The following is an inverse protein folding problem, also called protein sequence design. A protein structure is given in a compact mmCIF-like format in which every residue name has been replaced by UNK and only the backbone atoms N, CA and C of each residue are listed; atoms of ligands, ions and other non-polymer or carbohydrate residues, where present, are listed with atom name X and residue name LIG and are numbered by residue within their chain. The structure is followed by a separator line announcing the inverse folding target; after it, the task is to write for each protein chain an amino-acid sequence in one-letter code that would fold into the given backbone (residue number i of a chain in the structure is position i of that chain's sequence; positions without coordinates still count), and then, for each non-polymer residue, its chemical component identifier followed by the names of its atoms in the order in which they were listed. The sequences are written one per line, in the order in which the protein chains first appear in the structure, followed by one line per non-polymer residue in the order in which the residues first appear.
data_IF_201570935805
#
_entry.id   IF_201570935805
#
_cell.length_a   1.000
_cell.length_b   1.000
_cell.length_c   1.000
_cell.angle_alpha   90.00
_cell.angle_beta   90.00
_cell.angle_gamma   90.00
#
_symmetry.space_group_name_H-M   'P 1'
#
loop_
_entity.id
_entity.type
_entity.pdbx_description
1 polymer ?
#
# COMPACT_ATOMS: atom_id res chain seq x y z
N UNK A 1 3.30 -13.50 7.12
CA UNK A 1 2.77 -11.85 7.50
C UNK A 1 2.52 -11.57 6.57
N UNK A 2 1.75 -10.61 6.05
CA UNK A 2 1.58 -9.85 4.49
C UNK A 2 2.41 -8.95 4.09
N UNK A 3 2.70 -8.84 3.04
CA UNK A 3 3.72 -8.16 2.11
C UNK A 3 3.21 -7.29 1.58
N UNK A 4 4.03 -5.85 1.76
CA UNK A 4 3.54 -4.41 1.20
C UNK A 4 4.52 -4.00 0.51
N UNK A 5 3.91 -3.57 -0.45
CA UNK A 5 4.94 -3.15 -2.00
C UNK A 5 4.41 -2.07 -2.42
N UNK A 6 5.50 -1.33 -2.85
CA UNK A 6 5.33 0.50 -3.37
C UNK A 6 6.06 0.15 -4.68
N UNK A 7 5.23 0.35 -5.30
CA UNK A 7 5.03 0.40 -7.30
C UNK A 7 5.69 1.77 -7.78
N UNK A 8 6.81 2.26 -7.86
CA UNK A 8 6.93 3.37 -8.81
C UNK A 8 7.65 4.56 -7.46
N UNK A 9 8.10 5.73 -8.04
CA UNK A 9 9.22 6.74 -7.08
C UNK A 9 8.04 6.93 -5.65
N UNK A 10 8.76 6.07 -4.80
CA UNK A 10 7.98 6.10 -3.22
C UNK A 10 8.49 7.70 -2.71
N UNK A 11 9.06 8.93 -3.71
CA UNK A 11 9.59 9.72 -2.94
C UNK A 11 8.93 10.35 -1.94
N UNK A 12 7.37 10.81 -2.49
CA UNK A 12 6.83 11.48 -2.04
C UNK A 12 6.06 11.06 -0.46
N UNK A 13 6.05 9.28 -0.31
CA UNK A 13 5.39 8.57 0.32
C UNK A 13 6.64 8.69 1.49
N UNK A 14 7.72 8.73 0.97
CA UNK A 14 9.16 8.91 2.11
C UNK A 14 9.24 9.73 2.93
N UNK A 15 9.39 10.93 2.55
CA UNK A 15 8.90 12.90 2.82
C UNK A 15 7.68 12.91 3.49
N UNK A 16 7.05 12.43 3.70
CA UNK A 16 5.38 12.52 4.32
C UNK A 16 5.70 11.28 5.27
N UNK A 17 4.33 10.39 5.04
CA UNK A 17 3.91 9.57 5.77
C UNK A 17 4.43 8.80 6.20
N UNK A 18 5.97 7.90 5.23
CA UNK A 18 6.84 7.06 6.33
C UNK A 18 8.16 7.55 6.99
N UNK A 19 7.69 9.08 7.36
CA UNK A 19 8.64 9.35 8.36
C UNK A 19 7.95 9.66 10.04
N UNK A 20 6.40 9.15 9.62
CA UNK A 20 5.69 8.84 11.15
C UNK A 20 6.08 7.83 11.74
N UNK A 21 6.21 8.10 13.04
CA UNK A 21 6.30 7.08 13.88
C UNK A 21 5.75 5.63 13.81
N UNK A 22 4.00 5.82 14.00
CA UNK A 22 3.41 5.12 14.37
C UNK A 22 3.30 3.88 12.86
N UNK A 23 3.21 4.92 12.06
CA UNK A 23 3.25 4.46 10.43
C UNK A 23 4.48 3.06 10.51
N UNK A 24 5.67 3.45 11.18
CA UNK A 24 6.99 2.76 10.87
C UNK A 24 6.81 1.86 11.94
N UNK A 25 6.37 1.87 13.17
CA UNK A 25 6.00 1.03 14.09
C UNK A 25 5.06 -0.25 13.54
N UNK A 26 4.05 0.34 12.68
CA UNK A 26 3.06 -1.15 12.62
C UNK A 26 4.05 -1.71 11.28
N UNK A 27 4.24 -0.95 10.65
CA UNK A 27 4.96 -1.12 9.56
C UNK A 27 5.98 -2.83 9.39
N UNK A 28 7.02 -2.12 10.42
CA UNK A 28 8.02 -2.95 11.04
C UNK A 28 7.70 -4.52 12.17
N UNK A 29 6.13 -4.05 12.71
CA UNK A 29 5.57 -5.48 13.63
C UNK A 29 4.87 -6.32 12.38
N UNK A 30 4.46 -5.34 11.28
CA UNK A 30 3.48 -6.53 10.94
C UNK A 30 3.20 -7.07 9.36
N UNK A 31 4.60 -6.10 8.49
CA UNK A 31 4.65 -6.55 7.21
C UNK A 31 6.00 -6.38 6.71
N UNK A 32 6.22 -7.45 5.77
CA UNK A 32 7.32 -6.89 5.01
C UNK A 32 7.20 -6.25 3.65
N UNK A 33 8.44 -5.34 4.00
CA UNK A 33 8.08 -3.93 3.11
C UNK A 33 9.07 -3.92 2.20
N UNK A 34 8.87 -3.82 1.07
CA UNK A 34 9.73 -4.03 -0.19
C UNK A 34 9.08 -2.50 -1.21
N UNK A 35 9.95 -2.04 -2.28
CA UNK A 35 9.72 -1.11 -3.38
C UNK A 35 10.21 -1.76 -4.91
N UNK A 36 9.90 -1.67 -5.45
CA UNK A 36 10.33 -1.90 -6.68
C UNK A 36 9.57 -0.81 -8.05
N UNK A 37 10.65 -0.80 -8.85
CA UNK A 37 10.33 -0.03 -10.39
C UNK A 37 9.35 -1.09 -10.89
N UNK A 38 8.37 0.02 -11.74
CA UNK A 38 7.55 -0.70 -13.00
C UNK A 38 8.58 -1.62 -13.74
N UNK A 39 9.49 -0.66 -14.13
CA UNK A 39 10.99 -1.35 -14.93
C UNK A 39 11.17 -2.78 -14.70
N UNK A 40 10.93 -2.68 -13.17
CA UNK A 40 12.01 -3.69 -12.77
C UNK A 40 10.99 -5.24 -12.57
N UNK A 41 9.39 -4.69 -12.47
CA UNK A 41 8.76 -5.58 -12.44
C UNK A 41 8.28 -6.27 -13.81
N UNK A 42 8.13 -5.51 -15.16
CA UNK A 42 8.16 -5.37 -16.07
C UNK A 42 9.47 -6.39 -16.75
N UNK A 43 10.57 -6.34 -16.25
CA UNK A 43 11.96 -7.05 -16.83
C UNK A 43 11.89 -8.54 -15.91
N UNK A 44 10.43 -8.72 -14.46
CA UNK A 44 11.00 -9.40 -14.47
C UNK A 44 9.80 -10.66 -14.97
N UNK A 45 8.63 -10.05 -15.53
CA UNK A 45 7.37 -10.52 -15.73
C UNK A 45 7.92 -11.48 -17.51
N UNK A 46 8.85 -10.91 -18.06
CA UNK A 46 9.81 -11.00 -19.48
C UNK A 46 10.72 -12.12 -18.86
N UNK A 47 10.92 -12.54 -17.52
CA UNK A 47 12.02 -13.54 -17.71
C UNK A 47 11.78 -14.94 -17.64
N UNK A 48 11.86 -15.63 -18.29
CA UNK A 48 11.11 -16.98 -18.66
C UNK A 48 11.86 -17.92 -18.02
N UNK A 49 12.84 -17.98 -17.45
CA UNK A 49 13.46 -18.59 -16.14
C UNK A 49 13.35 -19.00 -14.77
N UNK A 50 12.33 -18.55 -14.80
CA UNK A 50 11.27 -17.97 -13.25
C UNK A 50 10.48 -17.92 -13.53
N UNK A 51 9.48 -18.78 -13.46
CA UNK A 51 8.01 -18.70 -13.83
C UNK A 51 7.03 -18.55 -12.90
N UNK A 52 7.50 -18.28 -11.70
CA UNK A 52 7.32 -18.08 -10.45
C UNK A 52 7.39 -16.61 -10.39
N UNK A 53 8.32 -15.97 -10.58
CA UNK A 53 8.48 -14.66 -10.61
C UNK A 53 8.00 -13.98 -11.48
N UNK A 54 8.07 -14.13 -12.60
CA UNK A 54 7.09 -14.08 -13.83
C UNK A 54 5.60 -13.56 -13.25
N UNK A 55 4.76 -14.69 -12.50
CA UNK A 55 3.76 -14.92 -12.66
C UNK A 55 3.18 -13.49 -10.97
N UNK A 56 4.58 -13.42 -10.42
CA UNK A 56 3.98 -12.59 -9.39
C UNK A 56 4.43 -11.29 -9.62
N UNK A 57 5.41 -10.63 -10.96
CA UNK A 57 5.16 -9.59 -11.28
C UNK A 57 3.79 -9.51 -12.00
N UNK A 58 3.37 -10.58 -12.71
CA UNK A 58 2.27 -10.15 -13.56
C UNK A 58 1.25 -9.75 -12.22
N UNK A 59 1.20 -10.33 -11.48
CA UNK A 59 -0.10 -10.03 -10.24
C UNK A 59 -0.10 -8.49 -9.94
N UNK A 60 1.39 -8.13 -9.59
CA UNK A 60 1.86 -6.81 -8.99
C UNK A 60 1.26 -5.45 -10.18
N UNK A 61 1.65 -6.02 -11.52
CA UNK A 61 1.36 -4.88 -12.12
C UNK A 61 -0.09 -4.95 -12.83
N UNK A 62 -0.98 -5.89 -12.64
CA UNK A 62 -2.48 -5.83 -13.21
C UNK A 62 -3.03 -4.86 -12.37
N UNK A 63 -2.40 -4.73 -11.25
CA UNK A 63 -2.74 -3.23 -10.31
C UNK A 63 -2.21 -2.41 -10.19
N UNK A 64 -1.38 -2.26 -11.24
CA UNK A 64 -0.21 -1.02 -11.12
C UNK A 64 -1.16 0.10 -11.91
N UNK A 65 -1.28 0.99 -11.88
CA UNK A 65 -2.01 2.60 -11.96
C UNK A 65 -1.25 3.48 -12.42
N UNK A 66 -0.50 4.24 -13.05
CA UNK A 66 0.20 5.35 -12.79
C UNK A 66 0.11 6.69 -12.25
N UNK A 67 0.59 7.23 -11.20
CA UNK A 67 2.19 7.09 -10.93
C UNK A 67 2.81 5.70 -10.08
N UNK A 68 2.33 5.74 -9.36
CA UNK A 68 2.65 5.45 -7.71
C UNK A 68 1.18 4.40 -7.47
N UNK A 69 1.46 3.10 -7.34
CA UNK A 69 0.84 2.10 -6.48
C UNK A 69 0.90 1.30 -5.31
N UNK A 70 0.54 1.76 -4.40
CA UNK A 70 0.74 0.69 -3.03
C UNK A 70 -0.01 0.07 -3.04
N UNK A 71 0.70 -1.55 -2.11
CA UNK A 71 -0.39 -2.89 -2.42
C UNK A 71 0.43 -3.90 -1.38
N UNK A 72 -0.40 -4.12 -0.79
CA UNK A 72 -0.62 -5.11 0.24
C UNK A 72 -1.07 -6.70 0.22
N UNK A 73 -0.24 -7.45 -0.46
CA UNK A 73 -0.18 -8.75 -0.82
C UNK A 73 -0.45 -9.89 -0.31
N UNK A 74 -0.10 -11.07 -0.35
CA UNK A 74 -0.07 -12.45 0.52
C UNK A 74 1.22 -12.85 0.06
N UNK A 75 1.88 -13.64 0.51
CA UNK A 75 3.34 -14.19 -0.40
C UNK A 75 3.28 -15.18 -1.98
N UNK A 76 1.99 -15.73 -1.97
CA UNK A 76 1.85 -16.27 -2.62
C UNK A 76 1.29 -15.26 -4.16
N UNK A 77 1.37 -13.48 -4.05
CA UNK A 77 1.20 -12.49 -4.88
C UNK A 77 -0.54 -11.85 -4.87
N UNK A 78 -1.29 -12.67 -4.24
CA UNK A 78 -2.31 -12.32 -4.04
C UNK A 78 -2.67 -10.72 -3.62
N UNK A 79 -3.10 -9.67 -4.17
CA UNK A 79 -3.15 -8.42 -3.81
C UNK A 79 -4.77 -8.48 -2.69
N UNK A 80 -4.69 -7.98 -1.75
CA UNK A 80 -5.48 -8.19 -0.83
C UNK A 80 -6.02 -6.76 -0.37
N UNK A 81 -5.13 -5.93 -0.56
CA UNK A 81 -5.45 -4.28 -0.54
C UNK A 81 -4.26 -3.20 -1.33
N UNK A 82 -5.17 -2.51 -1.83
CA UNK A 82 -3.90 -0.90 -3.27
C UNK A 82 -4.68 0.02 -2.90
N UNK A 83 -4.06 1.33 -2.85
CA UNK A 83 -4.32 2.17 -2.81
C UNK A 83 -3.34 3.40 -3.91
N UNK A 84 -4.01 4.15 -4.91
CA UNK A 84 -3.33 4.71 -6.12
C UNK A 84 -2.91 6.18 -5.25
N UNK A 85 -1.49 6.75 -5.88
CA UNK A 85 -1.39 7.85 -5.33
C UNK A 85 -2.17 8.70 -5.42
N UNK A 86 -2.34 9.24 -6.54
CA UNK A 86 -3.31 10.21 -6.86
C UNK A 86 -4.81 10.31 -5.96
N UNK A 87 -5.64 9.29 -6.16
CA UNK A 87 -6.90 8.64 -5.27
C UNK A 87 -6.31 9.22 -3.45
N UNK A 88 -5.34 8.59 -3.49
CA UNK A 88 -4.73 8.77 -1.89
C UNK A 88 -4.48 10.85 -1.92
N UNK A 89 -3.78 11.19 -2.49
CA UNK A 89 -3.66 12.54 -2.42
C UNK A 89 -4.96 13.60 -2.35
N UNK A 90 -6.34 12.87 -3.33
CA UNK A 90 -7.17 13.70 -3.24
C UNK A 90 -8.25 13.31 -1.95
N UNK A 91 -7.96 12.29 -1.51
CA UNK A 91 -8.53 12.39 -0.13
C UNK A 91 -7.98 12.78 0.57
N UNK A 92 -6.84 12.93 1.32
CA UNK A 92 -5.79 13.71 2.28
C UNK A 92 -6.15 15.31 2.04
N UNK A 93 -6.14 15.81 0.31
CA UNK A 93 -6.57 17.25 0.65
C UNK A 93 -8.52 17.87 0.79
N UNK A 94 -9.09 17.49 1.26
CA UNK A 94 -9.93 17.27 1.13
C UNK A 94 -10.10 18.19 2.88
N UNK A 95 -11.08 19.17 3.13
CA UNK A 95 -11.06 19.73 4.02
C UNK A 95 -11.87 19.21 5.30
N UNK A 96 -11.41 18.97 6.60
CA UNK A 96 -12.46 18.19 8.00
C UNK A 96 -13.79 18.65 7.70
N UNK A 97 -14.38 19.82 6.86
CA UNK A 97 -15.72 20.48 7.04
C UNK A 97 -16.53 19.95 5.83
N UNK A 98 -15.59 18.82 4.82
CA UNK A 98 -16.70 17.93 3.80
C UNK A 98 -16.53 16.61 4.24
N UNK A 99 -16.51 15.82 5.48
CA UNK A 99 -16.11 14.45 5.66
C UNK A 99 -17.47 14.10 6.27
N UNK A 100 -18.66 14.44 6.19
CA UNK A 100 -20.09 13.76 7.11
C UNK A 100 -20.43 12.48 6.21
N UNK A 101 -19.18 11.80 4.82
CA UNK A 101 -20.28 10.88 4.23
C UNK A 101 -18.98 10.02 3.77
N UNK A 102 -17.86 10.41 3.83
CA UNK A 102 -16.82 9.59 3.41
C UNK A 102 -16.29 8.22 4.41
N UNK A 103 -16.33 7.51 4.32
CA UNK A 103 -15.86 6.22 5.07
C UNK A 103 -14.74 5.72 6.14
N UNK A 104 -14.11 7.34 6.33
CA UNK A 104 -13.25 7.58 7.37
C UNK A 104 -13.33 8.27 8.22
N UNK A 105 -13.66 8.06 9.70
CA UNK A 105 -13.85 8.52 10.41
C UNK A 105 -12.13 9.21 11.21
N UNK A 106 -12.03 10.34 11.08
CA UNK A 106 -10.68 10.83 11.74
C UNK A 106 -10.94 10.72 13.38
N UNK A 107 -9.97 9.39 13.84
CA UNK A 107 -10.12 9.96 15.63
C UNK A 107 -9.43 10.91 15.86
N UNK A 108 -9.39 11.58 17.20
CA UNK A 108 -9.71 12.64 17.32
C UNK A 108 -7.39 13.22 18.06
N UNK A 109 -7.34 12.40 17.68
CA UNK A 109 -5.72 12.84 17.58
C UNK A 109 -5.25 13.77 16.39
N UNK A 110 -4.28 14.47 16.75
CA UNK A 110 -3.51 15.74 15.86
C UNK A 110 -2.69 14.95 14.88
N UNK A 111 -3.03 14.03 14.42
CA UNK A 111 -2.60 13.59 13.05
C UNK A 111 -2.61 14.24 11.93
N UNK A 112 -1.96 14.31 11.17
CA UNK A 112 -2.37 15.11 9.74
C UNK A 112 -3.10 13.88 9.06
N UNK A 113 -4.18 14.48 7.80
CA UNK A 113 -4.71 13.55 7.47
C UNK A 113 -4.43 12.83 6.75
N UNK A 114 -2.95 12.62 6.55
CA UNK A 114 -2.55 11.44 4.88
C UNK A 114 -1.96 10.31 6.08
N UNK A 115 -1.25 10.84 7.68
CA UNK A 115 -1.37 9.63 8.34
C UNK A 115 -2.06 8.91 8.73
N UNK A 116 -3.32 9.78 8.59
CA UNK A 116 -4.17 8.70 9.92
C UNK A 116 -5.38 7.91 8.67
N UNK A 117 -5.15 8.48 7.16
CA UNK A 117 -5.44 8.00 5.55
C UNK A 117 -4.85 6.55 5.60
N UNK A 118 -3.18 6.86 5.33
CA UNK A 118 -2.28 5.52 5.49
C UNK A 118 -2.50 4.54 6.65
N UNK A 119 -2.56 5.20 7.80
CA UNK A 119 -2.79 4.09 8.99
C UNK A 119 -3.74 3.42 8.71
N UNK A 120 -4.65 3.89 8.54
CA UNK A 120 -6.05 3.12 8.64
C UNK A 120 -5.96 2.16 6.46
N UNK A 121 -5.51 2.62 5.80
CA UNK A 121 -4.86 1.35 4.24
C UNK A 121 -4.66 0.76 4.85
N UNK A 122 -3.27 0.85 5.87
CA UNK A 122 -2.47 -0.56 6.13
C UNK A 122 -2.98 -1.60 7.45
N UNK A 123 -4.25 -0.74 8.62
CA UNK A 123 -5.28 -1.61 9.53
C UNK A 123 -6.24 -2.51 8.87
N UNK A 124 -6.77 -1.60 7.62
CA UNK A 124 -7.83 -2.75 6.57
C UNK A 124 -6.73 -3.55 5.84
N UNK A 125 -6.00 -3.40 5.15
CA UNK A 125 -5.12 -4.54 5.08
C UNK A 125 -4.95 -5.61 5.65
N UNK A 126 -4.63 -5.35 7.02
CA UNK A 126 -4.33 -6.63 7.99
C UNK A 126 -5.42 -7.39 8.32
N UNK A 127 -6.43 -6.63 8.52
CA UNK A 127 -8.41 -7.11 8.67
C UNK A 127 -8.58 -8.24 7.63
N UNK A 128 -8.62 -7.55 6.20
CA UNK A 128 -8.61 -8.21 4.80
C UNK A 128 -7.66 -9.52 4.91
N UNK A 129 -6.30 -9.48 5.35
CA UNK A 129 -5.85 -10.48 5.41
C UNK A 129 -5.91 -11.68 6.36
N UNK A 130 -6.36 -11.60 7.77
CA UNK A 130 -6.89 -12.23 8.62
C UNK A 130 -7.75 -13.71 8.29
N UNK A 131 -8.16 -13.94 7.36
CA UNK A 131 -9.00 -15.13 7.02
C UNK A 131 -7.89 -15.75 5.74
N UNK A 132 -6.97 -15.48 5.52
CA UNK A 132 -5.53 -16.37 4.94
C UNK A 132 -4.61 -16.26 6.01
N UNK A 133 -4.24 -15.82 7.10
CA UNK A 133 -3.42 -16.13 8.14
C UNK A 133 -4.41 -16.87 9.62
N UNK A 134 -5.61 -17.66 9.10
CA UNK A 134 -5.89 -18.34 10.09
C UNK A 134 -5.99 -19.77 9.72
N UNK A 135 -4.55 -20.21 9.58
CA UNK A 135 -4.43 -21.76 9.01
C UNK A 135 -4.01 -22.46 10.56
#
# INVERSE_FOLDING_TARGET
MPHWAVMGSGRTLRETVLESSPILTLLNESFISSWSLVKELEELQNNRENEFYSKLADLHLEKYNFPVEMIICLPNGTVIHHINANYFLDITSMKPEDVESSIFSFSTNFEDPSTATYLQFLKEGLQRAKPYLQT
#
